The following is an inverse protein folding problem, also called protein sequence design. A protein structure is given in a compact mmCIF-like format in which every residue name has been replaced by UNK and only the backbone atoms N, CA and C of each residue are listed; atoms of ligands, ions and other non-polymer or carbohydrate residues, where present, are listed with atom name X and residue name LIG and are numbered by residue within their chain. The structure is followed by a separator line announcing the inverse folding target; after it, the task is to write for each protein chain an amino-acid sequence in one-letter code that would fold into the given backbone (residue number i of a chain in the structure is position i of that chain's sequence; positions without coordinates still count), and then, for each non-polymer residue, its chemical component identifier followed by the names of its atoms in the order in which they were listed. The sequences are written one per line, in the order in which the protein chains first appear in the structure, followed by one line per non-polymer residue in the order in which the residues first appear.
data_IF_671501843627
#
_entry.id   IF_671501843627
#
_cell.length_a   1.000
_cell.length_b   1.000
_cell.length_c   1.000
_cell.angle_alpha   90.00
_cell.angle_beta   90.00
_cell.angle_gamma   90.00
#
_symmetry.space_group_name_H-M   'P 1'
#
loop_
_entity.id
_entity.type
_entity.pdbx_description
1 polymer ?
#
# COMPACT_ATOMS: atom_id res chain seq x y z
N UNK A 1 -17.35 -19.11 10.63
CA UNK A 1 -16.35 -18.54 9.74
C UNK A 1 -17.12 -17.41 9.18
N UNK A 2 -16.67 -16.02 9.66
CA UNK A 2 -17.08 -14.84 8.89
C UNK A 2 -16.16 -14.47 7.67
N UNK A 3 -16.34 -14.81 6.61
CA UNK A 3 -15.99 -14.52 5.21
C UNK A 3 -16.64 -13.42 4.72
N UNK A 4 -15.91 -12.16 4.64
CA UNK A 4 -16.16 -11.07 3.50
C UNK A 4 -16.06 -11.31 2.01
N UNK A 5 -16.74 -11.92 1.33
CA UNK A 5 -16.50 -11.78 0.38
C UNK A 5 -16.65 -10.42 -0.93
N UNK A 6 -15.55 -10.17 -0.93
CA UNK A 6 -15.52 -9.16 -1.80
C UNK A 6 -15.24 -9.53 -3.10
N UNK A 7 -16.29 -8.78 -3.60
CA UNK A 7 -16.91 -9.25 -5.21
C UNK A 7 -15.77 -8.63 -6.12
N UNK A 8 -15.56 -9.23 -7.55
CA UNK A 8 -14.21 -7.94 -8.45
C UNK A 8 -14.98 -6.67 -8.06
N UNK A 9 -15.84 -5.92 -8.01
CA UNK A 9 -15.67 -4.48 -7.80
C UNK A 9 -15.82 -4.06 -6.34
N UNK A 10 -14.86 -4.70 -5.29
CA UNK A 10 -15.23 -4.57 -3.79
C UNK A 10 -16.54 -4.95 -3.08
N UNK A 11 -16.69 -3.92 -2.06
CA UNK A 11 -18.05 -3.28 -1.45
C UNK A 11 -18.82 -2.16 -2.25
N UNK A 12 -19.69 -3.01 -2.86
CA UNK A 12 -20.81 -1.88 -4.05
C UNK A 12 -22.02 -2.00 -2.93
N UNK A 13 -22.24 -0.34 -3.35
CA UNK A 13 -23.82 0.34 -2.66
C UNK A 13 -22.88 1.28 -1.03
N UNK A 14 -24.19 1.56 -0.43
CA UNK A 14 -23.46 1.89 0.96
C UNK A 14 -22.76 1.50 1.89
N UNK A 15 -21.45 1.73 2.40
CA UNK A 15 -20.70 1.13 3.44
C UNK A 15 -21.41 1.97 4.68
N UNK A 16 -20.74 1.11 6.00
CA UNK A 16 -20.46 2.73 6.87
C UNK A 16 -19.22 1.93 7.53
N UNK A 17 -18.28 3.07 8.08
CA UNK A 17 -16.84 2.53 8.70
C UNK A 17 -17.12 2.92 10.14
N UNK A 18 -17.05 2.01 11.06
CA UNK A 18 -17.03 2.14 12.47
C UNK A 18 -15.28 1.86 12.83
N UNK A 19 -14.67 2.73 13.25
CA UNK A 19 -13.05 2.67 14.10
C UNK A 19 -13.54 2.20 15.53
N UNK A 20 -12.48 0.68 15.20
CA UNK A 20 -12.47 -0.43 16.59
C UNK A 20 -11.09 0.09 17.18
N UNK A 21 -11.58 -0.24 18.36
CA UNK A 21 -9.90 -0.03 19.52
C UNK A 21 -9.90 -1.33 20.00
N UNK A 22 -8.54 -2.01 19.81
CA UNK A 22 -8.54 -3.41 20.29
C UNK A 22 -8.13 -3.13 21.82
N UNK A 23 -8.08 -3.34 23.26
CA UNK A 23 -7.26 -3.15 24.60
C UNK A 23 -6.73 -4.45 24.68
N UNK A 24 -5.91 -4.03 25.85
CA UNK A 24 -4.89 -5.00 26.59
C UNK A 24 -5.55 -6.67 26.74
N UNK A 25 -7.32 -6.39 26.83
CA UNK A 25 -8.18 -8.02 27.00
C UNK A 25 -8.66 -8.33 25.62
N UNK A 26 -7.79 -7.85 24.41
CA UNK A 26 -8.57 -8.19 23.19
C UNK A 26 -9.87 -8.60 22.83
N UNK A 27 -10.59 -7.28 23.39
CA UNK A 27 -11.92 -6.80 22.80
C UNK A 27 -12.15 -5.98 22.09
N UNK A 28 -12.46 -6.00 20.64
CA UNK A 28 -12.47 -4.88 19.96
C UNK A 28 -14.29 -3.73 20.59
N UNK A 29 -13.72 -3.03 21.08
CA UNK A 29 -14.49 -1.60 21.29
C UNK A 29 -15.13 -0.67 20.29
N UNK A 30 -16.07 0.07 19.67
CA UNK A 30 -15.75 0.91 19.00
C UNK A 30 -15.11 2.20 19.52
N UNK A 31 -13.88 3.25 18.63
CA UNK A 31 -13.19 4.17 18.98
C UNK A 31 -14.44 5.19 18.18
N UNK A 32 -14.65 6.68 19.52
CA UNK A 32 -15.11 7.69 18.84
C UNK A 32 -13.63 8.56 18.83
N UNK A 33 -13.15 7.97 17.26
CA UNK A 33 -11.87 9.28 16.90
C UNK A 33 -12.13 9.46 15.61
N UNK A 34 -13.03 10.88 15.85
CA UNK A 34 -13.01 10.99 14.08
C UNK A 34 -12.14 11.51 13.16
N UNK A 35 -11.03 11.79 13.92
CA UNK A 35 -9.93 11.88 12.90
C UNK A 35 -9.73 10.53 12.49
N UNK A 36 -9.72 9.29 12.93
CA UNK A 36 -9.57 8.38 11.85
C UNK A 36 -10.53 8.27 11.05
N UNK A 37 -11.98 8.64 11.11
CA UNK A 37 -12.64 8.59 10.06
C UNK A 37 -12.46 9.63 8.99
N UNK A 38 -11.91 10.77 9.70
CA UNK A 38 -11.61 11.85 8.42
C UNK A 38 -10.03 11.55 8.01
N UNK A 39 -9.39 10.44 8.39
CA UNK A 39 -7.86 10.09 7.77
C UNK A 39 -8.41 9.10 6.72
N UNK A 40 -9.22 8.16 7.09
CA UNK A 40 -10.01 7.45 6.02
C UNK A 40 -10.59 7.68 4.98
N UNK A 41 -11.20 9.12 4.95
CA UNK A 41 -11.94 9.71 3.69
C UNK A 41 -10.44 10.62 2.96
N UNK A 42 -9.64 10.93 3.38
CA UNK A 42 -8.65 11.34 3.22
C UNK A 42 -7.80 10.59 2.25
N UNK A 43 -7.36 9.58 2.94
CA UNK A 43 -6.77 8.30 2.21
C UNK A 43 -7.64 7.65 0.65
N UNK A 44 -8.68 7.77 1.27
CA UNK A 44 -9.75 6.69 -0.15
C UNK A 44 -10.05 7.50 -1.43
N UNK A 45 -10.47 9.09 -1.21
CA UNK A 45 -10.23 10.25 -2.25
C UNK A 45 -9.69 9.70 -3.51
N UNK A 46 -8.38 9.72 -3.18
CA UNK A 46 -8.03 9.40 -4.88
C UNK A 46 -8.90 7.82 -5.54
N UNK A 47 -9.35 7.18 -4.59
CA UNK A 47 -9.68 6.09 -5.05
C UNK A 47 -11.44 6.26 -5.53
N UNK A 48 -12.43 7.18 -4.54
CA UNK A 48 -13.84 7.41 -4.55
C UNK A 48 -13.73 8.40 -6.04
N UNK A 49 -12.83 9.63 -6.30
CA UNK A 49 -12.74 10.30 -6.82
C UNK A 49 -12.50 9.89 -8.54
N UNK A 50 -11.78 8.44 -8.54
CA UNK A 50 -11.28 7.36 -9.99
C UNK A 50 -9.88 8.13 -10.43
N UNK A 51 -9.46 9.12 -9.37
CA UNK A 51 -8.00 9.50 -9.64
C UNK A 51 -7.45 9.09 -9.70
N UNK A 52 -7.29 7.93 -8.63
CA UNK A 52 -6.10 6.39 -8.51
C UNK A 52 -6.32 5.71 -9.84
N UNK A 53 -5.68 5.68 -11.31
CA UNK A 53 -5.50 5.29 -11.59
C UNK A 53 -4.73 3.71 -11.66
N UNK A 54 -5.12 2.88 -11.95
CA UNK A 54 -3.63 1.15 -11.86
C UNK A 54 -2.31 1.55 -12.22
N UNK A 55 -2.22 2.66 -12.97
CA UNK A 55 -0.75 2.90 -13.86
C UNK A 55 -0.25 4.05 -12.32
N UNK A 56 -1.01 4.65 -11.56
CA UNK A 56 -0.56 5.43 -10.74
C UNK A 56 -0.78 4.50 -9.32
N UNK A 57 -1.66 3.34 -8.78
CA UNK A 57 -1.16 2.97 -7.74
C UNK A 57 -0.01 1.89 -8.08
N UNK A 58 0.63 1.31 -9.14
CA UNK A 58 1.78 0.81 -9.47
C UNK A 58 2.86 1.89 -9.05
N UNK A 59 2.80 3.29 -9.45
CA UNK A 59 3.79 4.15 -8.85
C UNK A 59 4.28 4.64 -7.34
N UNK A 60 2.93 4.36 -6.94
CA UNK A 60 2.83 4.38 -5.30
C UNK A 60 3.40 3.21 -4.48
N UNK A 61 3.03 2.33 -5.16
CA UNK A 61 3.31 0.69 -4.28
C UNK A 61 4.79 0.10 -4.38
N UNK A 62 5.04 0.81 -5.74
CA UNK A 62 6.33 -0.02 -6.26
C UNK A 62 7.25 -0.32 -5.37
N UNK A 63 7.96 1.42 -4.93
CA UNK A 63 9.16 1.42 -4.53
C UNK A 63 8.99 0.63 -2.89
N UNK A 64 7.87 0.55 -2.32
CA UNK A 64 8.15 -0.14 -1.17
C UNK A 64 8.33 -1.62 -1.37
N UNK A 65 7.39 -1.99 -2.34
CA UNK A 65 7.24 -3.72 -2.51
C UNK A 65 8.39 -3.95 -2.87
N UNK A 66 9.60 -3.30 -4.11
CA UNK A 66 10.36 -3.81 -4.22
C UNK A 66 11.74 -3.92 -3.48
N UNK A 67 11.82 -2.55 -2.77
CA UNK A 67 12.98 -2.55 -1.58
C UNK A 67 12.43 -3.78 -0.77
N UNK A 68 11.31 -4.00 -0.29
CA UNK A 68 11.60 -4.56 0.70
C UNK A 68 11.67 -6.41 0.69
N UNK A 69 11.05 -6.75 -0.82
CA UNK A 69 11.09 -8.28 -1.46
C UNK A 69 12.93 -7.98 -1.75
N UNK A 70 13.90 -6.94 -2.11
CA UNK A 70 15.14 -7.02 -2.63
C UNK A 70 16.06 -7.39 -1.39
N UNK A 71 15.06 -6.72 -0.53
CA UNK A 71 16.18 -6.80 1.31
C UNK A 71 15.80 -8.45 1.81
N UNK A 72 14.84 -9.09 1.18
CA UNK A 72 14.28 -10.31 2.25
C UNK A 72 15.13 -11.27 0.62
N UNK A 73 15.50 -11.23 -0.15
CA UNK A 73 16.48 -11.84 -1.27
C UNK A 73 17.53 -11.66 -0.67
N UNK A 74 18.25 -10.04 -0.62
CA UNK A 74 19.95 -10.21 0.00
C UNK A 74 19.98 -10.78 0.80
N UNK A 75 19.28 -10.88 2.41
CA UNK A 75 18.88 -11.86 3.27
C UNK A 75 19.31 -13.46 3.00
N UNK A 76 18.21 -14.09 2.43
CA UNK A 76 18.11 -15.38 1.84
C UNK A 76 19.29 -15.74 1.20
N UNK A 77 20.13 -15.05 -0.33
CA UNK A 77 21.46 -15.75 -0.75
C UNK A 77 22.62 -15.15 0.23
N UNK A 78 22.69 -14.61 1.09
CA UNK A 78 23.76 -14.38 2.71
C UNK A 78 23.39 -15.41 3.37
N UNK A 79 22.57 -16.08 3.47
CA UNK A 79 22.21 -17.27 4.62
C UNK A 79 22.59 -18.40 3.73
N UNK A 80 21.58 -18.66 2.89
CA UNK A 80 21.34 -20.05 1.84
C UNK A 80 22.22 -20.09 0.35
N UNK A 81 23.64 -19.32 0.57
CA UNK A 81 24.39 -19.38 -1.04
C UNK A 81 23.22 -18.67 -2.26
N UNK A 82 23.95 -18.96 -3.86
CA UNK A 82 23.44 -18.60 -4.47
C UNK A 82 21.79 -19.03 -4.95
N UNK A 83 21.41 -20.06 -4.78
CA UNK A 83 19.72 -20.86 -5.22
C UNK A 83 18.69 -19.41 -5.15
N UNK A 84 18.82 -18.65 -4.20
CA UNK A 84 17.79 -18.08 -4.15
C UNK A 84 17.84 -16.74 -4.78
N UNK A 85 18.49 -16.49 -5.98
CA UNK A 85 18.89 -15.82 -7.11
C UNK A 85 18.26 -16.13 -7.65
N UNK A 86 17.81 -17.19 -8.40
CA UNK A 86 17.03 -18.28 -9.25
C UNK A 86 15.63 -18.10 -8.90
N UNK A 87 15.77 -17.78 -7.80
CA UNK A 87 13.87 -17.69 -7.60
C UNK A 87 13.93 -16.17 -7.80
N UNK A 88 14.69 -15.09 -7.09
CA UNK A 88 14.63 -13.92 -8.02
C UNK A 88 14.64 -13.61 -9.11
N UNK A 89 15.02 -14.46 -9.39
CA UNK A 89 15.02 -14.01 -11.02
C UNK A 89 13.61 -14.38 -11.58
N UNK A 90 12.95 -15.41 -11.19
CA UNK A 90 11.84 -16.15 -11.72
C UNK A 90 10.57 -15.22 -11.05
N UNK A 91 10.46 -14.56 -9.87
CA UNK A 91 9.84 -13.42 -8.84
C UNK A 91 9.98 -12.05 -9.70
N UNK A 92 10.90 -11.59 -9.94
CA UNK A 92 11.12 -10.36 -11.16
C UNK A 92 10.38 -10.27 -12.37
N UNK A 93 10.86 -11.99 -13.08
CA UNK A 93 9.73 -11.34 -14.64
C UNK A 93 8.43 -11.51 -13.93
N UNK A 94 7.53 -12.00 -12.74
CA UNK A 94 6.09 -11.96 -12.79
C UNK A 94 5.41 -10.92 -13.71
N UNK A 95 4.30 -10.52 -13.96
CA UNK A 95 3.59 -9.49 -14.41
C UNK A 95 3.69 -8.45 -13.18
N UNK A 96 3.03 -8.98 -12.12
CA UNK A 96 3.22 -7.70 -11.02
C UNK A 96 4.55 -6.78 -11.18
N UNK A 97 5.95 -7.72 -11.08
CA UNK A 97 6.91 -7.04 -10.84
C UNK A 97 7.70 -6.31 -11.80
N UNK A 98 6.97 -6.81 -12.84
CA UNK A 98 7.16 -5.90 -14.34
C UNK A 98 6.51 -4.58 -14.42
N UNK A 99 5.13 -4.81 -13.96
CA UNK A 99 4.67 -3.69 -13.78
C UNK A 99 4.89 -2.46 -12.11
N UNK A 100 5.43 -3.06 -11.28
CA UNK A 100 6.09 -2.89 -10.26
C UNK A 100 7.34 -1.16 -11.06
N UNK A 101 8.20 -2.37 -12.13
CA UNK A 101 9.63 -1.77 -12.69
C UNK A 101 8.77 -0.53 -13.60
N UNK A 102 8.11 -0.73 -14.36
CA UNK A 102 7.29 0.74 -15.02
C UNK A 102 6.93 1.38 -14.21
N UNK A 103 5.90 1.40 -12.72
CA UNK A 103 5.69 2.29 -11.78
C UNK A 103 7.12 3.06 -11.59
N UNK A 104 7.97 2.73 -11.27
CA UNK A 104 9.46 3.17 -10.42
C UNK A 104 9.75 4.28 -11.64
N UNK A 105 9.72 3.34 -12.76
CA UNK A 105 10.19 4.52 -14.59
C UNK A 105 9.03 5.85 -14.57
N UNK A 106 7.79 5.81 -14.37
CA UNK A 106 6.70 6.91 -14.90
C UNK A 106 6.92 7.34 -13.27
N UNK A 107 7.52 7.14 -12.41
CA UNK A 107 7.61 7.54 -10.93
C UNK A 107 8.59 8.55 -11.26
N UNK A 108 9.80 8.16 -11.61
CA UNK A 108 10.76 8.75 -12.11
C UNK A 108 10.76 10.01 -12.90
N UNK A 109 10.05 10.05 -13.93
CA UNK A 109 9.93 10.79 -14.87
C UNK A 109 8.52 11.95 -14.57
N UNK A 110 7.90 11.18 -13.69
CA UNK A 110 6.84 12.22 -12.91
C UNK A 110 7.92 13.56 -12.19
N UNK A 111 7.46 14.38 -13.01
CA UNK A 111 7.64 16.47 -12.47
C UNK A 111 6.59 16.13 -11.08
N UNK A 112 7.22 15.88 -9.88
CA UNK A 112 5.98 16.35 -8.61
C UNK A 112 6.11 17.52 -8.78
N UNK A 113 4.86 18.21 -8.53
CA UNK A 113 5.22 19.82 -7.47
C UNK A 113 5.48 19.12 -6.03
N UNK A 114 6.74 19.55 -5.81
CA UNK A 114 7.18 19.73 -4.01
C UNK A 114 5.91 19.91 -3.25
N UNK A 115 5.31 18.90 -2.37
CA UNK A 115 4.99 18.53 -1.56
C UNK A 115 5.58 19.71 -0.07
N UNK A 116 4.98 20.66 -0.45
CA UNK A 116 5.54 21.39 0.89
C UNK A 116 4.83 21.00 2.05
N UNK A 117 5.31 19.82 3.03
CA UNK A 117 5.42 19.98 4.43
C UNK A 117 5.08 20.76 4.86
N UNK A 118 3.96 21.31 5.39
CA UNK A 118 3.27 21.95 6.30
C UNK A 118 4.23 21.94 7.89
N UNK A 119 5.52 22.92 7.82
CA UNK A 119 5.67 23.18 8.74
C UNK A 119 4.74 24.14 9.89
N UNK A 120 4.25 23.00 10.42
CA UNK A 120 3.37 23.55 12.15
C UNK A 120 4.90 23.54 12.84
N UNK A 121 5.11 24.93 13.23
CA UNK A 121 6.07 25.78 13.94
C UNK A 121 5.08 25.85 14.79
N UNK A 122 5.15 25.20 15.95
CA UNK A 122 4.37 25.23 17.19
C UNK A 122 4.97 27.27 17.63
N UNK A 123 3.80 27.84 18.19
CA UNK A 123 3.59 28.69 19.63
C UNK A 123 2.77 28.69 20.51
#
# INVERSE_FOLDING_TARGET
MLSVDLCAGGVVGEHRTTPLVVGGDFVPRPAEDERILSFVDDISRPVADGTLTWSRWFEEVAPAYMRMNLESYRYRVRRNGILPLLEMGAWFCTPFCLRCCAGLVRRRFRREPVRRSGQSDGE
#
